data_IF_191703122060
#
_entry.id   IF_191703122060
#
_cell.length_a   1.000
_cell.length_b   1.000
_cell.length_c   1.000
_cell.angle_alpha   90.00
_cell.angle_beta   90.00
_cell.angle_gamma   90.00
#
_symmetry.space_group_name_H-M   'P 1'
#
loop_
_entity.id
_entity.type
_entity.pdbx_description
1 polymer ?
#
# COMPACT_ATOMS: atom_id res chain seq x y z
N UNK A 1 38.24 -17.60 -20.21
CA UNK A 1 38.18 -19.00 -19.98
C UNK A 1 36.73 -19.52 -19.60
N UNK A 2 36.64 -20.71 -20.59
CA UNK A 2 35.93 -21.43 -20.11
C UNK A 2 36.05 -21.91 -19.24
N UNK A 3 34.72 -21.80 -17.97
CA UNK A 3 34.79 -23.12 -17.59
C UNK A 3 32.87 -23.56 -17.37
N UNK A 4 32.54 -24.25 -18.30
CA UNK A 4 30.87 -25.45 -18.46
C UNK A 4 31.06 -26.24 -16.71
N UNK A 5 30.01 -25.74 -15.99
CA UNK A 5 29.34 -26.67 -15.10
C UNK A 5 27.98 -26.75 -15.57
N UNK A 6 27.46 -28.06 -16.19
CA UNK A 6 26.03 -28.04 -16.00
C UNK A 6 25.47 -28.78 -14.85
N UNK A 7 24.32 -27.93 -14.23
CA UNK A 7 23.76 -28.41 -13.54
C UNK A 7 22.68 -27.31 -12.73
N UNK A 8 21.20 -27.27 -12.75
CA UNK A 8 20.62 -26.54 -11.89
C UNK A 8 20.02 -24.92 -12.49
N UNK A 9 19.38 -24.28 -12.84
CA UNK A 9 18.76 -23.17 -12.42
C UNK A 9 18.91 -23.15 -11.55
N UNK A 10 19.67 -22.52 -10.01
CA UNK A 10 19.83 -21.63 -9.20
C UNK A 10 18.69 -20.84 -9.39
N UNK A 11 17.10 -20.47 -9.23
CA UNK A 11 16.85 -19.54 -8.77
C UNK A 11 17.15 -18.98 -7.71
N UNK A 12 18.47 -18.17 -7.54
CA UNK A 12 18.55 -17.38 -6.16
C UNK A 12 18.68 -15.97 -6.51
N UNK A 13 17.65 -15.29 -6.23
CA UNK A 13 17.94 -13.68 -5.84
C UNK A 13 16.80 -13.08 -7.02
N UNK A 14 16.26 -13.56 -7.57
CA UNK A 14 15.06 -13.36 -8.20
C UNK A 14 13.50 -13.06 -7.93
N UNK A 15 12.91 -12.33 -6.44
CA UNK A 15 12.07 -11.95 -5.93
C UNK A 15 11.81 -10.99 -4.86
N UNK A 16 12.90 -9.94 -4.90
CA UNK A 16 12.58 -8.70 -4.41
C UNK A 16 12.79 -7.95 -5.12
N UNK A 17 11.90 -6.99 -6.03
CA UNK A 17 12.55 -5.61 -7.04
C UNK A 17 10.81 -5.56 -6.81
N UNK A 18 10.55 -4.58 -5.82
CA UNK A 18 9.28 -3.62 -5.70
C UNK A 18 9.44 -2.96 -4.45
N UNK A 19 10.78 -2.55 -3.95
CA UNK A 19 11.09 -1.38 -2.99
C UNK A 19 12.28 -0.49 -3.12
N UNK A 20 11.61 0.14 -3.72
CA UNK A 20 12.74 1.84 -3.47
C UNK A 20 12.69 3.31 -3.24
N UNK A 21 12.63 4.01 -1.97
CA UNK A 21 13.20 5.04 -1.71
C UNK A 21 11.77 6.31 -1.30
N UNK A 22 11.67 7.09 -0.60
CA UNK A 22 12.56 7.58 0.37
C UNK A 22 11.55 8.02 1.32
N UNK A 23 12.10 8.75 2.21
CA UNK A 23 11.49 9.14 3.94
C UNK A 23 11.46 10.47 3.70
N UNK A 24 10.39 11.20 4.53
CA UNK A 24 10.31 12.41 4.53
C UNK A 24 9.63 12.09 5.94
N UNK A 25 10.32 12.56 7.15
CA UNK A 25 9.53 13.03 8.47
C UNK A 25 8.75 14.56 8.08
N UNK A 26 7.84 13.93 8.72
CA UNK A 26 6.68 15.01 8.79
C UNK A 26 6.64 15.59 10.26
N UNK A 27 7.40 16.88 10.60
CA UNK A 27 7.30 17.36 11.69
C UNK A 27 8.39 17.55 13.03
N UNK A 28 9.37 18.25 12.66
CA UNK A 28 9.81 19.34 14.13
C UNK A 28 10.29 18.04 15.38
N UNK A 29 10.60 17.02 15.02
CA UNK A 29 11.38 16.42 16.03
C UNK A 29 12.16 15.15 15.18
N UNK A 30 13.77 15.49 15.27
CA UNK A 30 14.84 15.05 14.74
C UNK A 30 15.84 15.64 15.34
N UNK A 31 16.30 15.08 16.41
CA UNK A 31 17.55 14.15 15.96
C UNK A 31 17.81 13.55 17.74
N UNK A 32 17.44 12.10 17.69
CA UNK A 32 17.97 11.36 18.72
C UNK A 32 18.08 9.84 18.51
N UNK A 33 17.67 8.93 16.93
CA UNK A 33 18.14 7.95 17.09
C UNK A 33 18.92 7.77 16.02
N UNK A 34 20.44 7.88 15.90
CA UNK A 34 21.20 7.56 14.94
C UNK A 34 21.25 6.22 14.27
N UNK A 35 20.56 5.84 13.95
CA UNK A 35 20.12 4.39 13.11
C UNK A 35 19.25 4.04 11.92
N UNK A 36 20.12 3.45 10.85
CA UNK A 36 19.34 3.88 9.28
C UNK A 36 18.87 2.58 9.24
N UNK A 37 17.23 2.64 9.89
CA UNK A 37 16.17 1.08 9.44
C UNK A 37 15.81 1.61 8.64
N UNK A 38 15.80 1.28 7.16
CA UNK A 38 14.82 2.03 5.81
C UNK A 38 13.67 0.80 5.61
N UNK A 39 12.43 1.45 5.75
CA UNK A 39 11.54 0.39 5.03
C UNK A 39 10.73 1.64 4.49
N UNK A 40 10.50 2.04 3.14
CA UNK A 40 9.26 2.51 3.01
C UNK A 40 7.94 1.76 1.80
N UNK A 41 7.04 1.69 1.82
CA UNK A 41 5.77 1.18 1.83
C UNK A 41 5.29 1.12 -0.03
N UNK A 42 5.47 1.23 -1.03
CA UNK A 42 4.63 1.55 -2.04
C UNK A 42 3.81 0.29 -2.38
N UNK A 43 2.69 1.19 -2.41
CA UNK A 43 1.70 0.42 -2.95
C UNK A 43 1.39 0.21 -4.86
N UNK A 44 2.00 1.67 -4.73
CA UNK A 44 1.86 1.87 -6.55
C UNK A 44 3.26 2.34 -6.86
N UNK A 45 3.61 1.89 -8.04
CA UNK A 45 4.53 2.57 -8.79
C UNK A 45 4.13 4.33 -8.70
N UNK A 46 4.40 5.24 -8.14
CA UNK A 46 4.22 6.55 -8.89
C UNK A 46 4.99 6.42 -10.93
N UNK A 47 4.04 6.29 -11.60
CA UNK A 47 4.23 5.82 -12.61
C UNK A 47 4.10 7.39 -13.02
N UNK A 48 4.92 8.33 -12.77
CA UNK A 48 5.04 9.61 -13.20
C UNK A 48 4.97 9.70 -15.01
N UNK A 49 4.05 10.01 -15.23
CA UNK A 49 3.60 10.27 -16.69
C UNK A 49 2.88 9.15 -17.29
N UNK A 50 1.95 8.03 -16.67
CA UNK A 50 1.14 7.24 -17.61
C UNK A 50 0.03 7.22 -16.81
N UNK A 51 -0.62 8.31 -16.20
CA UNK A 51 -1.92 8.79 -15.51
C UNK A 51 -2.49 7.60 -15.00
N UNK A 52 -3.64 8.06 -13.85
CA UNK A 52 -4.01 7.48 -13.59
C UNK A 52 -4.32 5.63 -14.08
N UNK A 53 -4.12 5.06 -13.49
CA UNK A 53 -4.35 3.29 -14.19
C UNK A 53 -5.76 3.03 -13.94
N UNK A 54 -6.68 2.98 -14.86
CA UNK A 54 -8.63 2.61 -14.66
C UNK A 54 -8.58 1.58 -13.79
N UNK A 55 -9.55 1.72 -12.99
CA UNK A 55 -9.78 0.97 -11.81
C UNK A 55 -9.80 -0.90 -11.94
N UNK A 56 -10.40 -0.87 -13.76
CA UNK A 56 -10.65 -2.21 -14.31
C UNK A 56 -8.73 -2.98 -14.88
N UNK A 57 -8.44 -2.17 -14.84
CA UNK A 57 -6.79 -2.36 -15.02
C UNK A 57 -6.20 -2.83 -13.95
N UNK A 58 -6.27 -2.28 -12.59
CA UNK A 58 -6.24 -2.50 -11.56
C UNK A 58 -6.11 -3.71 -10.75
N UNK A 59 -7.60 -3.93 -10.90
CA UNK A 59 -8.46 -5.31 -10.65
C UNK A 59 -7.53 -6.31 -11.47
N UNK A 60 -7.37 -6.43 -12.73
CA UNK A 60 -6.82 -7.39 -13.64
C UNK A 60 -5.27 -7.53 -12.80
N UNK A 61 -4.76 -6.77 -12.54
CA UNK A 61 -3.73 -6.97 -12.18
C UNK A 61 -3.50 -7.45 -11.09
N UNK A 62 -4.41 -7.34 -9.79
CA UNK A 62 -4.66 -7.47 -8.59
C UNK A 62 -5.02 -9.55 -8.68
N UNK A 63 -6.00 -9.81 -9.63
CA UNK A 63 -6.45 -11.16 -10.19
C UNK A 63 -5.22 -12.20 -11.02
N UNK A 64 -4.64 -11.43 -11.46
CA UNK A 64 -3.18 -12.07 -12.01
C UNK A 64 -2.18 -12.69 -10.32
N UNK A 65 -1.59 -11.16 -10.12
CA UNK A 65 -0.91 -11.41 -8.73
C UNK A 65 -1.39 -12.76 -8.22
N UNK A 66 -2.52 -12.11 -7.63
CA UNK A 66 -3.01 -13.51 -6.82
C UNK A 66 -2.89 -15.52 -7.21
N UNK A 67 -3.24 -15.38 -8.84
CA UNK A 67 -3.02 -16.38 -9.59
C UNK A 67 -1.70 -17.04 -9.83
N UNK A 68 -0.78 -15.86 -9.99
CA UNK A 68 0.67 -15.99 -9.75
C UNK A 68 1.45 -16.29 -8.51
N UNK A 69 0.72 -15.86 -7.26
CA UNK A 69 1.05 -16.24 -5.91
C UNK A 69 0.73 -17.83 -5.42
N UNK A 70 -0.40 -18.07 -6.40
CA UNK A 70 -0.96 -19.36 -5.57
C UNK A 70 -0.46 -20.22 -6.66
N UNK A 71 0.31 -19.91 -7.51
CA UNK A 71 0.92 -21.23 -8.17
C UNK A 71 2.38 -21.19 -8.12
N UNK A 72 3.26 -20.30 -8.07
CA UNK A 72 4.67 -19.64 -7.90
C UNK A 72 5.04 -20.57 -6.11
N UNK A 73 4.10 -19.79 -5.35
CA UNK A 73 4.98 -19.55 -4.39
C UNK A 73 4.85 -21.21 -3.85
N UNK A 74 5.84 -21.76 -2.16
CA UNK A 74 5.59 -22.85 -1.76
C UNK A 74 4.09 -23.40 -1.46
N UNK A 75 3.62 -24.48 -1.71
CA UNK A 75 2.46 -24.48 -0.99
C UNK A 75 2.23 -24.23 0.86
N UNK A 76 3.32 -25.22 1.42
CA UNK A 76 2.63 -25.12 2.97
C UNK A 76 3.61 -23.54 3.44
N UNK A 77 3.87 -22.19 2.68
CA UNK A 77 4.85 -21.04 2.79
C UNK A 77 3.33 -20.43 3.33
N UNK A 78 3.51 -19.12 4.46
CA UNK A 78 2.69 -18.53 5.18
C UNK A 78 2.60 -16.90 3.33
N UNK A 79 1.42 -16.80 3.31
CA UNK A 79 0.92 -15.80 2.43
C UNK A 79 -0.13 -15.00 3.07
N UNK A 80 0.66 -14.02 2.65
CA UNK A 80 -0.20 -12.36 3.15
C UNK A 80 -0.36 -11.48 1.86
N UNK A 81 -1.97 -11.04 2.06
CA UNK A 81 -2.04 -10.24 0.90
C UNK A 81 -2.77 -8.57 1.49
N UNK A 82 -2.13 -7.64 1.57
CA UNK A 82 -2.29 -6.19 2.40
C UNK A 82 -3.70 -5.71 1.23
N UNK A 83 -4.70 -5.05 2.12
CA UNK A 83 -5.42 -4.23 1.00
C UNK A 83 -5.19 -3.40 0.60
N UNK A 84 -5.20 -2.25 -0.47
CA UNK A 84 -4.40 -1.33 -1.06
C UNK A 84 -5.04 0.17 0.58
N UNK A 85 -4.33 0.99 0.65
CA UNK A 85 -4.13 2.05 1.45
C UNK A 85 -5.10 2.83 0.38
N UNK A 86 -6.00 4.21 1.05
CA UNK A 86 -6.66 4.47 0.59
C UNK A 86 -5.54 6.22 0.69
N UNK A 87 -6.15 7.02 -0.49
CA UNK A 87 -5.97 8.53 -0.72
C UNK A 87 -6.25 9.42 0.01
N UNK A 88 -6.10 10.58 0.11
CA UNK A 88 -7.07 11.39 0.88
C UNK A 88 -7.17 12.75 0.25
N UNK A 89 -7.01 13.18 -0.59
CA UNK A 89 -7.20 14.43 -1.58
C UNK A 89 -8.81 14.80 -1.82
N UNK A 90 -8.73 16.19 -1.60
CA UNK A 90 -9.54 17.25 -1.47
C UNK A 90 -9.34 18.90 -2.57
N UNK A 91 -10.45 18.92 -3.94
CA UNK A 91 -9.85 19.77 -4.30
C UNK A 91 -9.61 19.14 -5.61
N UNK A 92 -9.21 17.98 -5.80
CA UNK A 92 -9.08 17.61 -6.63
C UNK A 92 -8.47 16.78 -6.67
N UNK A 93 -8.00 15.66 -7.77
CA UNK A 93 -6.45 14.61 -8.06
C UNK A 93 -5.11 15.29 -7.67
N UNK A 94 -3.98 14.11 -7.48
CA UNK A 94 -2.93 14.67 -7.48
C UNK A 94 -2.49 15.58 -8.42
N UNK A 95 -3.01 15.42 -10.24
CA UNK A 95 -2.77 16.37 -10.93
C UNK A 95 -3.88 17.48 -11.10
N UNK A 96 -4.68 18.22 -10.55
CA UNK A 96 -5.42 18.81 -10.54
C UNK A 96 -5.52 20.21 -9.53
N UNK A 97 -4.88 19.65 -8.54
CA UNK A 97 -4.38 20.59 -7.67
C UNK A 97 -4.94 20.12 -6.63
N UNK A 98 -5.18 18.93 -5.92
CA UNK A 98 -5.75 17.88 -5.00
C UNK A 98 -4.80 18.58 -3.64
N UNK A 99 -5.46 18.72 -2.86
CA UNK A 99 -4.21 18.43 -1.68
C UNK A 99 -4.96 17.48 -0.30
N UNK A 100 -4.31 17.58 0.95
CA UNK A 100 -4.67 16.73 2.09
C UNK A 100 -4.28 17.37 3.62
N UNK A 101 -4.29 18.65 3.86
CA UNK A 101 -3.39 19.15 5.01
C UNK A 101 -4.67 19.58 5.75
N UNK A 102 -4.45 17.68 6.44
CA UNK A 102 -5.35 17.40 7.51
C UNK A 102 -4.35 17.46 9.25
N UNK A 103 -4.69 17.99 10.20
CA UNK A 103 -3.97 18.00 11.74
C UNK A 103 -4.86 16.80 12.61
N UNK A 104 -5.44 16.20 12.00
CA UNK A 104 -6.54 15.53 12.81
C UNK A 104 -7.35 14.35 12.03
N UNK A 105 -7.54 13.38 12.69
CA UNK A 105 -7.93 12.00 12.22
C UNK A 105 -9.43 12.44 11.61
N UNK A 106 -10.05 12.06 10.66
CA UNK A 106 -11.32 12.15 9.92
C UNK A 106 -12.43 11.35 11.05
N UNK A 107 -13.75 12.31 11.23
CA UNK A 107 -14.49 11.54 11.82
C UNK A 107 -15.20 10.50 10.88
N UNK A 108 -16.45 9.27 11.67
CA UNK A 108 -16.39 8.37 10.85
C UNK A 108 -17.62 8.80 10.04
N UNK A 109 -18.65 10.56 10.01
CA UNK A 109 -19.28 10.57 9.06
C UNK A 109 -18.32 11.13 8.07
N UNK A 110 -17.17 11.88 8.35
CA UNK A 110 -16.50 12.56 7.38
C UNK A 110 -15.47 11.15 6.41
N UNK A 111 -15.62 9.90 6.79
CA UNK A 111 -14.43 9.07 6.56
C UNK A 111 -15.84 8.48 5.42
N UNK A 112 -17.43 8.07 6.43
CA UNK A 112 -17.93 7.63 5.11
C UNK A 112 -18.54 8.70 3.87
N UNK A 113 -18.60 10.19 3.54
CA UNK A 113 -18.83 10.55 2.93
C UNK A 113 -17.29 10.57 1.67
N UNK A 114 -16.49 11.27 2.44
CA UNK A 114 -15.38 11.00 1.44
C UNK A 114 -14.83 9.59 0.45
N UNK A 115 -15.09 8.68 0.92
CA UNK A 115 -14.70 7.50 0.66
C UNK A 115 -16.26 6.68 -0.13
N UNK A 116 -17.59 7.35 0.06
CA UNK A 116 -18.41 6.86 -0.39
C UNK A 116 -18.80 6.20 -1.81
N UNK A 117 -18.74 4.89 -2.15
CA UNK A 117 -19.24 4.75 -4.12
C UNK A 117 -20.37 5.48 -4.52
N UNK A 118 -21.00 5.63 -3.50
CA UNK A 118 -22.16 6.63 -4.30
C UNK A 118 -21.99 8.05 -5.03
N UNK A 119 -21.33 8.47 -4.43
CA UNK A 119 -20.26 9.47 -4.49
C UNK A 119 -19.23 9.20 -6.14
N UNK A 120 -18.91 9.90 -7.23
CA UNK A 120 -17.81 9.38 -8.33
C UNK A 120 -16.68 9.95 -7.56
N UNK A 121 -16.05 10.03 -6.32
CA UNK A 121 -15.58 11.30 -5.89
C UNK A 121 -13.59 10.57 -5.88
N UNK A 122 -12.98 11.79 -5.87
CA UNK A 122 -11.43 11.23 -6.36
C UNK A 122 -10.89 9.65 -5.09
N UNK A 123 -11.26 9.77 -4.46
CA UNK A 123 -11.03 9.24 -3.01
C UNK A 123 -11.47 7.30 -3.13
N UNK A 124 -12.34 7.06 -3.75
CA UNK A 124 -13.10 6.33 -4.11
C UNK A 124 -12.46 5.03 -4.82
N UNK A 125 -11.78 4.68 -5.37
CA UNK A 125 -10.60 4.21 -5.76
C UNK A 125 -10.05 2.47 -4.75
N UNK A 126 -9.70 3.17 -3.83
CA UNK A 126 -9.12 2.04 -2.89
C UNK A 126 -10.57 0.99 -2.49
N UNK A 127 -11.37 1.42 -2.15
CA UNK A 127 -12.79 1.36 -1.65
C UNK A 127 -13.26 0.03 -2.49
N UNK A 128 -13.11 0.39 -4.17
CA UNK A 128 -13.77 -0.32 -5.32
C UNK A 128 -12.56 -1.40 -5.95
N UNK A 129 -11.59 -1.15 -5.43
CA UNK A 129 -10.15 -2.10 -5.53
C UNK A 129 -10.84 -3.04 -4.82
N UNK A 130 -10.48 -2.99 -4.11
CA UNK A 130 -10.81 -3.84 -2.74
C UNK A 130 -11.70 -4.35 -2.24
N UNK A 131 -12.96 -4.35 -2.70
CA UNK A 131 -14.15 -4.92 -2.98
C UNK A 131 -14.11 -5.95 -3.84
N UNK A 132 -13.56 -6.07 -5.02
CA UNK A 132 -12.87 -7.03 -5.85
C UNK A 132 -12.40 -7.77 -5.46
N UNK A 133 -10.80 -6.80 -4.93
CA UNK A 133 -9.73 -7.75 -4.23
C UNK A 133 -10.08 -9.19 -3.22
N UNK A 134 -11.25 -8.23 -2.30
CA UNK A 134 -12.03 -9.55 -1.15
C UNK A 134 -12.43 -10.43 -1.90
N UNK A 135 -13.44 -10.18 -3.04
CA UNK A 135 -13.58 -11.33 -3.41
C UNK A 135 -13.23 -12.27 -3.89
N UNK A 136 -12.09 -11.62 -4.89
CA UNK A 136 -11.24 -12.67 -5.40
C UNK A 136 -10.10 -13.73 -4.37
N UNK A 137 -10.15 -13.22 -3.44
CA UNK A 137 -9.31 -13.61 -2.36
C UNK A 137 -10.46 -14.65 -1.27
N UNK A 138 -11.53 -14.61 -1.45
CA UNK A 138 -12.38 -15.50 -0.80
C UNK A 138 -12.62 -16.56 -1.29
N UNK A 139 -12.26 -16.61 -2.67
CA UNK A 139 -11.71 -18.11 -3.29
C UNK A 139 -10.50 -18.78 -3.35
N UNK A 140 -9.96 -17.87 -2.97
CA UNK A 140 -7.99 -18.37 -2.14
C UNK A 140 -7.90 -18.71 -0.86
N UNK A 141 -8.05 -20.22 -0.84
CA UNK A 141 -7.86 -21.07 0.17
C UNK A 141 -6.48 -20.33 1.17
N UNK A 142 -5.48 -20.08 0.24
CA UNK A 142 -3.85 -19.86 0.77
C UNK A 142 -3.66 -18.59 1.12
N UNK A 143 -4.14 -18.00 0.97
CA UNK A 143 -4.13 -16.84 1.22
C UNK A 143 -4.93 -15.64 2.04
N UNK A 144 -3.68 -14.79 2.99
CA UNK A 144 -4.60 -14.49 4.14
C UNK A 144 -4.31 -13.19 4.12
N UNK A 145 -5.82 -12.38 4.64
CA UNK A 145 -5.60 -10.82 4.22
C UNK A 145 -5.19 -9.98 5.07
N UNK A 146 -4.83 -8.90 4.84
CA UNK A 146 -4.40 -8.02 5.75
C UNK A 146 -5.27 -6.87 5.30
N UNK A 147 -6.42 -6.69 6.15
CA UNK A 147 -7.22 -5.62 5.93
C UNK A 147 -6.61 -3.97 6.63
N UNK A 148 -5.66 -3.49 5.73
CA UNK A 148 -5.82 -2.25 6.68
C UNK A 148 -6.14 -0.97 5.95
N UNK A 149 -7.34 -0.97 5.05
CA UNK A 149 -8.14 0.29 4.11
C UNK A 149 -8.94 0.82 5.05
N UNK A 150 -9.93 0.42 6.00
CA UNK A 150 -10.97 1.13 6.46
C UNK A 150 -10.25 1.59 8.09
N UNK A 151 -9.32 1.32 8.47
CA UNK A 151 -8.41 1.66 9.38
C UNK A 151 -7.68 3.00 9.16
N UNK A 152 -6.82 2.86 7.86
CA UNK A 152 -6.45 3.54 6.85
C UNK A 152 -7.07 5.12 6.71
N UNK A 153 -8.43 4.72 5.86
CA UNK A 153 -9.55 6.18 5.69
C UNK A 153 -9.54 6.95 7.11
N UNK A 154 -9.53 7.08 8.44
CA UNK A 154 -9.08 7.82 9.32
C UNK A 154 -8.59 8.35 9.44
N UNK A 155 -6.88 8.46 8.58
CA UNK A 155 -5.92 9.04 8.66
C UNK A 155 -5.26 9.95 8.22
N UNK A 156 -6.34 10.99 7.67
CA UNK A 156 -6.05 11.84 6.85
C UNK A 156 -4.65 13.07 7.22
N UNK A 157 -4.95 12.93 8.66
CA UNK A 157 -3.44 13.76 9.45
C UNK A 157 -2.27 13.01 8.66
N UNK A 158 -2.26 11.99 8.61
CA UNK A 158 -0.11 10.88 8.39
C UNK A 158 -0.24 10.96 7.18
N UNK A 159 -0.02 12.15 6.07
CA UNK A 159 -0.11 12.44 4.72
C UNK A 159 1.17 13.68 5.06
N UNK A 160 2.02 13.17 4.08
CA UNK A 160 3.28 14.23 4.12
C UNK A 160 2.56 15.48 3.47
N UNK A 161 1.90 15.62 2.51
CA UNK A 161 1.36 16.60 2.09
C UNK A 161 2.34 17.53 1.28
N UNK A 162 2.44 19.15 1.44
CA UNK A 162 3.59 19.68 1.06
C UNK A 162 5.16 19.16 1.55
N UNK A 163 5.13 18.26 2.68
CA UNK A 163 6.70 17.93 2.68
C UNK A 163 6.66 16.82 2.08
N UNK A 164 5.93 16.10 1.11
CA UNK A 164 6.54 14.77 0.41
C UNK A 164 7.64 15.02 -0.36
N UNK A 165 7.97 16.51 -0.69
CA UNK A 165 9.03 16.86 -1.60
C UNK A 165 8.74 16.68 -3.08
N UNK A 166 7.48 16.74 -3.44
CA UNK A 166 6.57 16.54 -4.37
C UNK A 166 6.34 17.59 -5.11
N UNK A 167 6.14 18.27 -6.55
CA UNK A 167 5.43 19.92 -6.66
C UNK A 167 3.87 19.62 -6.57
N UNK A 168 3.53 18.61 -5.75
CA UNK A 168 1.87 19.02 -5.27
C UNK A 168 1.94 18.22 -3.99
N UNK A 169 0.83 18.01 -3.26
CA UNK A 169 0.79 17.63 -2.56
C UNK A 169 0.95 16.11 -2.24
N UNK A 170 1.28 15.22 -1.49
CA UNK A 170 1.72 13.93 -1.55
C UNK A 170 0.74 13.52 -0.70
N UNK A 171 -0.63 12.77 -1.18
CA UNK A 171 -1.60 12.38 -0.26
C UNK A 171 -2.11 11.18 -0.81
N UNK A 172 -1.37 10.57 -1.08
CA UNK A 172 -0.93 8.85 -1.27
C UNK A 172 0.00 7.92 -0.16
N UNK A 173 1.32 8.76 0.03
CA UNK A 173 2.04 8.18 0.79
C UNK A 173 1.70 8.69 2.17
N UNK A 174 2.70 7.63 3.10
CA UNK A 174 2.26 7.87 4.81
C UNK A 174 3.67 8.61 5.17
N UNK A 175 3.07 9.69 6.30
CA UNK A 175 4.30 9.97 6.77
C UNK A 175 5.30 8.69 7.95
N UNK A 176 6.48 8.43 8.59
CA UNK A 176 6.65 7.66 9.63
C UNK A 176 7.08 8.55 10.56
N UNK A 177 7.39 8.18 12.20
CA UNK A 177 6.36 7.38 12.50
C UNK A 177 4.19 7.20 11.72
N UNK A 178 4.01 6.41 11.69
CA UNK A 178 2.35 6.20 11.44
C UNK A 178 1.85 4.99 10.85
N UNK A 179 0.59 4.76 10.89
CA UNK A 179 -0.72 4.17 9.89
C UNK A 179 0.30 2.69 9.69
N UNK A 180 1.30 2.76 8.94
CA UNK A 180 2.40 1.67 8.19
C UNK A 180 2.65 1.25 9.37
N UNK A 181 3.17 1.83 10.76
CA UNK A 181 3.62 0.74 12.07
C UNK A 181 2.14 -0.09 12.41
N UNK A 182 1.13 0.91 12.44
CA UNK A 182 0.09 -0.17 12.88
C UNK A 182 -0.36 -1.45 11.87
N UNK A 183 0.02 -1.16 10.78
CA UNK A 183 -0.12 -2.14 9.49
C UNK A 183 1.07 -3.46 9.57
N UNK A 184 1.95 -3.00 10.37
CA UNK A 184 3.04 -3.86 10.70
C UNK A 184 2.34 -4.93 11.92
N UNK A 185 2.03 -4.08 13.19
CA UNK A 185 1.78 -4.55 14.05
C UNK A 185 0.20 -5.58 13.93
N UNK A 186 -0.65 -5.11 12.67
CA UNK A 186 -1.28 -6.40 12.53
C UNK A 186 -1.09 -7.11 11.83
N UNK A 187 0.11 -7.27 10.55
CA UNK A 187 1.09 -8.50 10.37
C UNK A 187 1.63 -9.18 11.45
N UNK A 188 2.24 -8.56 12.20
CA UNK A 188 2.78 -9.43 13.59
C UNK A 188 1.69 -10.06 14.18
N UNK A 189 1.04 -9.58 14.63
CA UNK A 189 -0.61 -10.42 15.33
C UNK A 189 -1.49 -11.51 14.97
N UNK A 190 -1.18 -11.57 13.37
CA UNK A 190 -1.81 -12.28 12.46
C UNK A 190 -0.82 -13.68 12.21
N UNK A 191 0.60 -13.43 12.24
CA UNK A 191 1.58 -14.22 12.54
C UNK A 191 1.54 -15.14 13.85
N UNK A 192 1.61 -14.32 14.83
CA UNK A 192 1.78 -14.58 16.28
C UNK A 192 0.01 -15.76 16.29
N UNK A 193 -1.13 -15.06 16.08
CA UNK A 193 -2.27 -16.37 15.78
C UNK A 193 -2.14 -17.23 15.04
N UNK A 194 -1.04 -17.69 14.20
CA UNK A 194 -1.07 -18.99 13.32
C UNK A 194 -0.24 -19.98 14.08
N UNK A 195 0.93 -19.27 14.94
CA UNK A 195 1.88 -20.01 16.15
C UNK A 195 1.27 -20.92 16.98
N UNK A 196 -0.26 -20.31 18.09
CA UNK A 196 -0.85 -20.59 18.74
C UNK A 196 -1.79 -21.70 17.98
#
# INVERSE_FOLDING_TARGET
MLIRGRGTPRLDRAAVWWLARVFHLCGGLAPLLGHPLSWAWAQEPDLDGLGPIPVQQKIIVYEQQITFVNKAMRPNGLKFFSTQSPRHFEGGDWNEGGSCQHDQPLSSEEVKEFFSLDNNGTNIEARLVNQHLMKALEQSTTLRVLNVTHMSEFRADAHPATTGGKKHDDCMHWCLPGPTDAWNDLLAASLAAIQS
#
